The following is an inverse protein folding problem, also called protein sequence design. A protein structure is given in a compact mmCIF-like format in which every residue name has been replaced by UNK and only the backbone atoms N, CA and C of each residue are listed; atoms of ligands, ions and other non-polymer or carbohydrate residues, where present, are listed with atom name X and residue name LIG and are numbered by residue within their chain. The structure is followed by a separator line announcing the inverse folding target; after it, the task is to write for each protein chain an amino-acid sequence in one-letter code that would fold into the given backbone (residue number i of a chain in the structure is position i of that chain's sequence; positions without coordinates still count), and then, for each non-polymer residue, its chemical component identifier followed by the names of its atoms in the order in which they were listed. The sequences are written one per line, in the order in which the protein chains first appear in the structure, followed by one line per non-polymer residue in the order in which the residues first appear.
data_IF_493190981900
#
_entry.id   IF_493190981900
#
_cell.length_a   1.000
_cell.length_b   1.000
_cell.length_c   1.000
_cell.angle_alpha   90.00
_cell.angle_beta   90.00
_cell.angle_gamma   90.00
#
_symmetry.space_group_name_H-M   'P 1'
#
loop_
_entity.id
_entity.type
_entity.pdbx_description
1 polymer ?
#
# COMPACT_ATOMS: atom_id res chain seq x y z
N UNK A 1 -23.14 26.54 74.45
CA UNK A 1 -23.07 27.67 73.17
C UNK A 1 -22.55 27.06 72.42
N UNK A 2 -22.52 26.35 71.29
CA UNK A 2 -21.44 26.17 70.35
C UNK A 2 -22.20 26.70 68.92
N UNK A 3 -21.89 27.48 68.17
CA UNK A 3 -21.79 28.00 67.00
C UNK A 3 -21.18 26.80 65.80
N UNK A 4 -21.84 26.32 64.97
CA UNK A 4 -21.17 25.56 64.32
C UNK A 4 -21.34 26.38 62.46
N UNK A 5 -20.01 27.00 62.43
CA UNK A 5 -19.89 26.96 60.84
C UNK A 5 -20.25 26.30 59.75
N UNK A 6 -21.54 26.61 59.14
CA UNK A 6 -21.22 26.47 57.88
C UNK A 6 -21.57 26.72 56.61
N UNK A 7 -19.88 26.92 56.12
CA UNK A 7 -19.43 27.92 54.71
C UNK A 7 -18.51 27.11 54.36
N UNK A 8 -18.29 25.63 54.31
CA UNK A 8 -17.17 25.31 53.66
C UNK A 8 -17.49 24.17 52.17
N UNK A 9 -19.01 23.68 52.23
CA UNK A 9 -19.66 22.75 51.25
C UNK A 9 -20.04 23.63 49.83
N UNK A 10 -20.11 25.42 49.83
CA UNK A 10 -20.69 26.12 48.28
C UNK A 10 -19.59 26.01 47.67
N UNK A 11 -17.97 26.51 47.48
CA UNK A 11 -17.12 26.82 47.19
C UNK A 11 -16.67 25.20 46.31
N UNK A 12 -16.40 24.00 46.60
CA UNK A 12 -16.14 22.93 45.16
C UNK A 12 -16.98 22.76 44.35
N UNK A 13 -18.48 22.93 44.98
CA UNK A 13 -19.43 22.63 43.42
C UNK A 13 -19.05 24.01 42.33
N UNK A 14 -18.89 25.55 43.01
CA UNK A 14 -18.90 26.46 41.81
C UNK A 14 -17.40 26.07 40.81
N UNK A 15 -16.35 25.65 41.75
CA UNK A 15 -15.17 25.56 41.04
C UNK A 15 -15.29 24.32 39.80
N UNK A 16 -16.13 23.34 40.15
CA UNK A 16 -16.47 22.26 39.18
C UNK A 16 -17.24 22.83 38.19
N UNK A 17 -18.22 23.75 38.16
CA UNK A 17 -18.65 24.04 37.28
C UNK A 17 -17.92 24.62 36.62
N UNK A 18 -17.08 25.50 36.99
CA UNK A 18 -16.33 26.55 36.34
C UNK A 18 -15.35 25.57 35.48
N UNK A 19 -14.57 24.85 35.59
CA UNK A 19 -13.99 23.49 35.32
C UNK A 19 -14.65 22.99 34.07
N UNK A 20 -15.70 22.47 34.28
CA UNK A 20 -17.28 21.75 33.27
C UNK A 20 -16.79 23.14 31.73
N UNK A 21 -16.98 24.20 32.28
CA UNK A 21 -17.42 25.46 31.54
C UNK A 21 -16.35 25.50 30.25
N UNK A 22 -15.54 25.27 30.96
CA UNK A 22 -13.44 25.79 30.07
C UNK A 22 -13.79 24.61 29.13
N UNK A 23 -13.82 23.52 29.46
CA UNK A 23 -13.46 22.16 28.77
C UNK A 23 -14.45 22.26 28.12
N UNK A 24 -15.50 22.28 28.12
CA UNK A 24 -16.65 22.40 26.72
C UNK A 24 -16.13 23.58 26.00
N UNK A 25 -15.59 24.65 26.66
CA UNK A 25 -15.47 26.32 25.77
C UNK A 25 -14.16 25.87 24.74
N UNK A 26 -13.02 24.93 24.98
CA UNK A 26 -12.43 24.36 24.58
C UNK A 26 -12.49 23.56 23.43
N UNK A 27 -13.04 22.40 23.79
CA UNK A 27 -13.60 22.48 23.02
C UNK A 27 -14.63 22.31 21.65
N UNK A 28 -15.32 23.34 21.92
CA UNK A 28 -15.84 23.97 20.81
C UNK A 28 -14.93 24.69 19.94
N UNK A 29 -13.88 25.44 20.91
CA UNK A 29 -13.21 26.08 20.15
C UNK A 29 -12.10 25.51 18.87
N UNK A 30 -12.02 23.99 19.76
CA UNK A 30 -11.04 22.76 19.20
C UNK A 30 -11.74 22.66 17.55
N UNK A 31 -13.19 22.55 17.78
CA UNK A 31 -14.21 21.97 16.98
C UNK A 31 -13.94 22.60 15.70
N UNK A 32 -14.08 24.59 16.16
CA UNK A 32 -14.62 25.50 15.15
C UNK A 32 -13.26 25.72 14.36
N UNK A 33 -12.13 25.43 14.89
CA UNK A 33 -10.81 24.93 13.72
C UNK A 33 -10.85 24.15 13.03
N UNK A 34 -11.37 22.89 13.47
CA UNK A 34 -10.99 21.76 12.58
C UNK A 34 -12.40 21.77 11.18
N UNK A 35 -13.53 22.59 11.73
CA UNK A 35 -14.26 23.28 10.49
C UNK A 35 -13.99 23.93 9.32
N UNK A 36 -13.45 24.97 10.04
CA UNK A 36 -12.54 26.20 9.60
C UNK A 36 -11.40 25.65 8.39
N UNK A 37 -10.39 24.53 9.19
CA UNK A 37 -9.85 23.70 7.81
C UNK A 37 -10.10 23.36 7.13
N UNK A 38 -11.26 22.66 7.43
CA UNK A 38 -12.12 21.57 6.18
C UNK A 38 -12.54 22.56 5.07
N UNK A 39 -13.08 24.10 4.95
CA UNK A 39 -13.83 24.54 4.19
C UNK A 39 -12.65 25.45 3.60
N UNK A 40 -11.76 25.49 4.18
CA UNK A 40 -10.35 26.51 3.44
C UNK A 40 -9.65 25.20 2.85
N UNK A 41 -9.47 23.71 3.22
CA UNK A 41 -8.90 22.47 2.05
C UNK A 41 -9.94 22.42 0.70
N UNK A 42 -11.24 22.57 0.98
CA UNK A 42 -12.41 22.16 -0.41
C UNK A 42 -12.08 23.77 -1.01
N UNK A 43 -11.76 24.55 -0.54
CA UNK A 43 -11.77 26.05 -1.61
C UNK A 43 -10.16 25.80 -2.63
N UNK A 44 -8.97 25.05 -2.06
CA UNK A 44 -7.96 24.65 -3.16
C UNK A 44 -8.82 23.48 -4.19
N UNK A 45 -8.88 24.07 -5.09
CA UNK A 45 -9.35 23.38 -6.28
C UNK A 45 -7.92 23.61 -6.90
N UNK A 46 -6.63 22.45 -6.61
CA UNK A 46 -6.12 22.25 -7.91
C UNK A 46 -6.15 22.42 -8.92
N UNK A 47 -5.90 23.57 -9.83
CA UNK A 47 -6.24 23.90 -11.24
C UNK A 47 -5.80 22.06 -12.22
N UNK A 48 -6.85 21.38 -12.55
CA UNK A 48 -6.47 20.20 -13.20
C UNK A 48 -6.14 20.99 -14.63
N UNK A 49 -5.37 20.62 -15.16
CA UNK A 49 -4.48 20.78 -16.44
C UNK A 49 -5.45 20.52 -17.30
N UNK A 50 -5.54 22.19 -18.00
CA UNK A 50 -6.89 22.53 -19.16
C UNK A 50 -6.35 21.44 -20.19
N UNK A 51 -5.10 21.13 -20.58
CA UNK A 51 -4.75 20.24 -21.37
C UNK A 51 -4.89 19.05 -21.17
N UNK A 52 -5.26 18.26 -19.89
CA UNK A 52 -5.81 17.12 -19.89
C UNK A 52 -7.53 16.98 -20.03
N UNK A 53 -8.23 18.16 -20.13
CA UNK A 53 -9.75 18.40 -20.32
C UNK A 53 -9.71 18.57 -22.35
N UNK A 54 -8.44 19.16 -22.88
CA UNK A 54 -8.55 19.71 -24.18
C UNK A 54 -8.53 17.84 -24.87
N UNK A 55 -7.33 17.52 -24.23
CA UNK A 55 -6.87 16.17 -24.77
C UNK A 55 -8.49 14.92 -24.82
N UNK A 56 -9.13 14.99 -23.98
CA UNK A 56 -10.21 14.30 -23.51
C UNK A 56 -11.63 14.93 -24.43
N UNK A 57 -11.28 15.56 -24.88
CA UNK A 57 -12.75 16.38 -25.82
C UNK A 57 -12.23 16.05 -27.13
N UNK A 58 -10.59 15.65 -27.93
CA UNK A 58 -10.72 15.51 -29.04
C UNK A 58 -11.24 14.15 -29.25
N UNK A 59 -10.87 13.11 -28.44
CA UNK A 59 -10.79 11.57 -28.53
C UNK A 59 -12.56 11.24 -28.88
N UNK A 60 -13.46 12.19 -28.32
CA UNK A 60 -14.82 11.36 -28.46
C UNK A 60 -15.54 11.04 -29.75
N UNK A 61 -14.51 11.32 -30.75
CA UNK A 61 -15.13 10.85 -32.29
C UNK A 61 -15.03 9.49 -32.51
N UNK A 62 -14.20 8.32 -31.97
CA UNK A 62 -14.43 7.35 -31.95
C UNK A 62 -15.24 5.90 -31.34
N UNK A 63 -15.84 5.37 -32.20
CA UNK A 63 -16.89 4.42 -31.74
C UNK A 63 -15.93 3.40 -30.90
N UNK A 64 -14.54 2.90 -31.07
CA UNK A 64 -13.80 2.36 -30.15
C UNK A 64 -13.65 2.68 -29.00
N UNK A 65 -12.93 3.83 -29.09
CA UNK A 65 -12.63 4.93 -27.90
C UNK A 65 -13.09 4.60 -26.65
N UNK A 66 -14.88 4.70 -27.03
CA UNK A 66 -15.95 4.55 -26.51
C UNK A 66 -16.63 3.26 -25.60
N UNK A 67 -16.31 2.32 -26.71
CA UNK A 67 -16.35 0.94 -26.18
C UNK A 67 -15.14 0.25 -25.08
N UNK A 68 -13.71 0.90 -25.65
CA UNK A 68 -12.64 0.35 -24.58
C UNK A 68 -12.78 1.07 -22.98
N UNK A 69 -13.41 3.04 -23.26
CA UNK A 69 -13.59 4.00 -22.06
C UNK A 69 -14.98 2.83 -21.19
N UNK A 70 -15.50 2.54 -21.45
CA UNK A 70 -16.66 1.83 -21.00
C UNK A 70 -16.13 0.32 -20.59
N UNK A 71 -15.34 -0.64 -21.45
CA UNK A 71 -14.59 -1.85 -20.89
C UNK A 71 -13.96 -1.33 -19.64
N UNK A 72 -12.94 -0.33 -19.37
CA UNK A 72 -11.94 -0.28 -18.21
C UNK A 72 -12.90 0.27 -17.35
N UNK A 73 -13.66 1.19 -17.54
CA UNK A 73 -14.79 1.61 -16.38
C UNK A 73 -15.43 0.26 -15.69
N UNK A 74 -15.64 -0.79 -16.31
CA UNK A 74 -16.71 -2.17 -15.99
C UNK A 74 -15.40 -2.76 -15.38
N UNK A 75 -14.28 -2.89 -15.58
CA UNK A 75 -13.21 -3.81 -15.06
C UNK A 75 -12.55 -2.98 -13.66
N UNK A 76 -12.82 -1.68 -13.92
CA UNK A 76 -12.47 -0.97 -12.48
C UNK A 76 -13.65 -0.99 -11.40
N UNK A 77 -14.68 -1.27 -11.33
CA UNK A 77 -15.79 -1.32 -11.18
C UNK A 77 -16.04 -2.29 -10.07
N UNK A 78 -15.88 -3.48 -11.30
CA UNK A 78 -16.01 -4.98 -10.88
C UNK A 78 -14.81 -5.21 -9.81
N UNK A 79 -13.51 -4.65 -9.92
CA UNK A 79 -12.41 -4.75 -9.13
C UNK A 79 -12.54 -4.04 -8.10
N UNK A 80 -12.98 -2.68 -7.54
CA UNK A 80 -14.02 -2.24 -6.62
C UNK A 80 -14.73 -2.79 -5.75
N UNK A 81 -15.37 -3.75 -6.16
CA UNK A 81 -17.05 -4.69 -5.87
C UNK A 81 -15.98 -5.96 -5.07
N UNK A 82 -15.22 -6.45 -5.93
CA UNK A 82 -14.23 -7.95 -5.32
C UNK A 82 -13.47 -7.68 -4.17
N UNK A 83 -13.02 -6.20 -4.08
CA UNK A 83 -12.10 -6.02 -3.20
C UNK A 83 -12.70 -5.44 -2.06
N UNK A 84 -14.14 -5.24 -1.89
CA UNK A 84 -14.91 -3.94 -1.10
C UNK A 84 -15.11 -5.60 0.49
N UNK A 85 -15.43 -6.83 -0.23
CA UNK A 85 -15.58 -7.41 1.27
C UNK A 85 -14.26 -7.69 1.74
N UNK A 86 -13.14 -7.49 1.09
CA UNK A 86 -11.63 -7.49 1.92
C UNK A 86 -10.73 -6.21 3.15
N UNK A 87 -11.46 -5.45 2.04
CA UNK A 87 -11.15 -3.84 2.83
C UNK A 87 -11.83 -3.51 3.94
N UNK A 88 -13.53 -3.96 3.77
CA UNK A 88 -14.43 -3.65 5.27
C UNK A 88 -14.66 -4.64 6.22
N UNK A 89 -13.25 -5.89 5.38
CA UNK A 89 -13.17 -7.07 6.82
C UNK A 89 -12.41 -6.50 8.05
N UNK A 90 -12.89 -6.45 9.29
CA UNK A 90 -12.22 -5.91 10.63
C UNK A 90 -11.79 -7.29 11.86
N UNK A 91 -11.18 -7.95 11.39
CA UNK A 91 -10.80 -9.02 12.56
C UNK A 91 -10.22 -8.61 13.56
N UNK A 92 -10.22 -8.99 14.86
CA UNK A 92 -9.57 -9.33 16.28
C UNK A 92 -7.87 -8.98 15.66
N UNK A 93 -7.39 -8.54 16.56
CA UNK A 93 -5.87 -8.06 16.72
C UNK A 93 -4.83 -9.16 15.86
N UNK A 94 -5.26 -10.26 16.46
CA UNK A 94 -4.28 -11.19 16.06
C UNK A 94 -4.33 -11.96 14.50
N UNK A 95 -5.62 -11.46 14.19
CA UNK A 95 -5.40 -12.08 12.70
C UNK A 95 -5.24 -10.48 11.78
N UNK A 96 -5.10 -9.73 12.22
CA UNK A 96 -4.69 -8.19 11.66
C UNK A 96 -3.16 -8.20 11.34
N UNK A 97 -2.93 -8.68 12.77
CA UNK A 97 -1.07 -8.97 12.73
C UNK A 97 -0.40 -9.98 11.63
N UNK A 98 -1.10 -10.85 11.64
CA UNK A 98 -0.93 -12.15 10.20
C UNK A 98 -0.82 -10.91 9.62
N UNK A 99 -2.13 -10.75 8.57
CA UNK A 99 -1.67 -9.59 7.62
C UNK A 99 -1.08 -8.99 7.30
N UNK A 100 -0.70 -8.22 8.66
CA UNK A 100 0.52 -7.07 8.72
C UNK A 100 1.84 -7.99 8.27
N UNK A 101 2.19 -8.81 8.73
CA UNK A 101 3.21 -9.47 8.61
C UNK A 101 2.99 -9.46 6.91
N UNK A 102 2.02 -10.12 5.99
CA UNK A 102 2.02 -10.72 4.73
C UNK A 102 1.81 -9.28 4.07
N UNK A 103 1.37 -7.94 4.83
CA UNK A 103 1.92 -6.59 3.74
C UNK A 103 3.28 -6.55 3.85
N UNK A 104 4.08 -6.73 4.71
CA UNK A 104 5.53 -6.41 4.91
C UNK A 104 6.51 -7.07 4.46
N UNK A 105 6.52 -7.65 4.11
CA UNK A 105 7.14 -9.48 3.36
C UNK A 105 7.68 -8.79 2.51
N UNK A 106 7.32 -7.79 1.16
CA UNK A 106 8.02 -7.81 0.17
C UNK A 106 8.23 -6.07 0.53
N UNK A 107 7.94 -5.25 1.47
CA UNK A 107 8.11 -3.90 1.61
C UNK A 107 9.70 -3.68 0.82
N UNK A 108 9.75 -2.87 0.76
CA UNK A 108 11.59 -1.84 0.31
C UNK A 108 12.51 -2.06 1.38
N UNK A 109 11.56 -1.99 2.75
CA UNK A 109 12.78 -2.23 3.88
C UNK A 109 13.37 -3.82 4.12
N UNK A 110 12.24 -4.47 3.84
CA UNK A 110 12.26 -6.35 4.32
C UNK A 110 13.14 -6.47 2.97
N UNK A 111 12.89 -5.78 1.73
CA UNK A 111 13.26 -6.47 0.64
C UNK A 111 14.90 -5.97 0.86
N UNK A 112 15.13 -4.92 1.32
CA UNK A 112 16.79 -4.68 1.22
C UNK A 112 17.65 -5.28 2.17
N UNK A 113 16.54 -5.43 3.51
CA UNK A 113 17.22 -6.70 4.29
C UNK A 113 17.63 -8.20 3.57
N UNK A 114 16.79 -8.48 2.54
CA UNK A 114 17.29 -9.61 1.95
C UNK A 114 18.16 -9.61 1.10
N UNK A 115 18.53 -9.04 0.27
CA UNK A 115 19.56 -8.43 -0.19
C UNK A 115 20.77 -8.22 0.22
N UNK A 116 20.68 -7.51 1.13
CA UNK A 116 21.72 -7.29 2.05
C UNK A 116 22.70 -8.71 2.92
N UNK A 117 21.34 -9.49 3.30
CA UNK A 117 21.24 -11.03 3.57
C UNK A 117 22.11 -12.04 2.74
N UNK A 118 21.61 -11.87 1.52
CA UNK A 118 21.73 -12.61 0.35
C UNK A 118 23.87 -12.49 0.24
N UNK A 119 24.25 -10.95 0.18
CA UNK A 119 25.74 -10.45 -0.06
C UNK A 119 26.50 -10.95 1.44
N UNK A 120 25.93 -11.20 2.57
CA UNK A 120 26.90 -11.15 3.37
C UNK A 120 26.90 -12.96 3.30
N UNK A 121 25.75 -13.69 3.11
CA UNK A 121 26.25 -15.02 2.97
C UNK A 121 26.96 -15.57 1.28
N UNK A 122 26.87 -14.60 0.29
CA UNK A 122 27.46 -14.75 -0.79
C UNK A 122 29.23 -14.59 -0.46
N UNK A 123 29.63 -13.71 0.82
CA UNK A 123 31.09 -13.59 1.56
C UNK A 123 31.38 -14.91 1.68
N UNK A 124 30.62 -15.51 2.71
CA UNK A 124 30.96 -16.17 3.51
C UNK A 124 31.00 -17.24 2.89
N UNK A 125 30.25 -17.68 2.66
CA UNK A 125 29.68 -19.39 1.65
C UNK A 125 31.22 -19.17 0.44
N UNK A 126 30.81 -18.06 -0.40
CA UNK A 126 31.76 -18.09 -1.59
C UNK A 126 33.25 -17.02 -2.08
N UNK A 127 33.33 -16.55 -1.06
CA UNK A 127 34.52 -15.77 -0.92
C UNK A 127 34.21 -14.61 -1.83
N UNK A 128 33.22 -14.26 -2.17
CA UNK A 128 32.87 -12.99 -3.23
C UNK A 128 31.70 -12.97 -3.40
N UNK A 129 31.28 -11.76 -3.42
CA UNK A 129 29.85 -11.60 -4.13
C UNK A 129 28.74 -11.15 -5.69
N UNK A 130 29.53 -12.61 -5.88
CA UNK A 130 28.80 -12.47 -7.77
C UNK A 130 27.84 -13.16 -7.35
N UNK A 131 27.78 -14.23 -6.67
CA UNK A 131 26.27 -15.15 -6.29
C UNK A 131 25.28 -14.04 -5.96
N UNK A 132 25.59 -13.11 -4.94
CA UNK A 132 24.48 -11.94 -4.77
C UNK A 132 23.67 -10.38 -5.70
N UNK A 133 24.53 -10.79 -7.27
CA UNK A 133 24.34 -9.99 -8.10
C UNK A 133 22.93 -10.51 -8.36
N UNK A 134 22.55 -11.54 -8.84
CA UNK A 134 21.54 -12.49 -9.27
C UNK A 134 20.20 -11.58 -8.58
N UNK A 135 20.21 -11.63 -6.96
CA UNK A 135 18.65 -11.23 -6.60
C UNK A 135 18.82 -9.67 -6.97
N UNK A 136 19.93 -8.96 -6.79
CA UNK A 136 20.33 -7.42 -6.75
C UNK A 136 20.07 -6.89 -8.23
N UNK A 137 19.71 -8.26 -9.74
CA UNK A 137 19.72 -7.55 -11.06
C UNK A 137 17.93 -7.61 -10.78
N UNK A 138 17.55 -9.17 -10.25
CA UNK A 138 16.15 -8.94 -10.18
C UNK A 138 15.02 -7.77 -9.16
N UNK A 139 15.92 -7.70 -8.46
CA UNK A 139 14.93 -6.52 -7.84
C UNK A 139 15.41 -5.13 -8.85
N UNK A 140 16.36 -4.70 -9.41
CA UNK A 140 16.46 -3.72 -9.78
C UNK A 140 15.42 -3.13 -10.72
N UNK A 141 15.35 -4.58 -11.60
CA UNK A 141 14.39 -4.46 -13.57
C UNK A 141 13.00 -4.18 -12.11
N UNK A 142 12.89 -5.04 -11.66
CA UNK A 142 11.67 -5.18 -11.22
C UNK A 142 11.01 -3.28 -10.56
N UNK A 143 11.93 -2.86 -9.84
CA UNK A 143 11.69 -1.59 -9.64
C UNK A 143 11.21 -0.87 -10.38
N UNK A 144 12.23 -0.66 -11.21
CA UNK A 144 12.21 -0.05 -12.76
C UNK A 144 10.73 0.19 -13.40
N UNK A 145 10.36 -1.48 -13.83
CA UNK A 145 9.44 -1.65 -13.99
C UNK A 145 8.32 -1.31 -13.43
N UNK A 146 8.35 -1.41 -12.37
CA UNK A 146 7.12 -0.84 -11.19
C UNK A 146 6.91 0.92 -11.21
N UNK A 147 8.06 1.73 -11.48
CA UNK A 147 8.28 3.18 -11.42
C UNK A 147 7.47 3.48 -12.55
N UNK A 148 8.30 3.02 -13.83
CA UNK A 148 7.66 3.09 -15.11
C UNK A 148 5.92 2.72 -15.58
N UNK A 149 5.61 1.53 -14.79
CA UNK A 149 4.11 1.33 -15.14
C UNK A 149 3.42 2.45 -14.38
N UNK A 150 4.13 2.33 -12.97
CA UNK A 150 2.60 3.42 -11.82
C UNK A 150 2.62 4.79 -12.65
N UNK A 151 4.48 5.16 -13.55
CA UNK A 151 4.14 6.68 -14.05
C UNK A 151 3.35 6.78 -14.97
N UNK A 152 2.98 5.93 -15.57
CA UNK A 152 1.78 5.52 -16.89
C UNK A 152 0.59 5.51 -16.87
N UNK A 153 0.06 4.77 -15.94
CA UNK A 153 -1.35 4.22 -15.23
C UNK A 153 -2.15 5.13 -14.51
N UNK A 154 -1.38 5.50 -13.24
CA UNK A 154 -2.03 7.13 -12.03
C UNK A 154 -2.92 6.33 -11.56
N UNK A 155 -3.11 5.19 -11.45
CA UNK A 155 -4.77 4.67 -11.11
C UNK A 155 -4.54 5.22 -9.57
N UNK A 156 -5.94 5.89 -9.08
CA UNK A 156 -5.79 5.84 -7.75
C UNK A 156 -6.08 5.32 -6.41
N UNK A 157 -5.63 4.96 -5.25
CA UNK A 157 -5.62 3.84 -3.99
C UNK A 157 -7.09 3.78 -3.62
N UNK A 158 -7.15 2.93 -3.01
CA UNK A 158 -8.93 2.94 -1.95
C UNK A 158 -9.03 3.72 -1.23
N UNK A 159 -9.44 4.39 -0.95
CA UNK A 159 -9.90 5.88 -0.36
C UNK A 159 -10.43 5.23 1.31
N UNK A 160 -9.89 4.16 1.96
CA UNK A 160 -10.89 3.84 3.15
C UNK A 160 -10.02 4.17 4.05
N UNK A 161 -10.81 3.68 5.26
CA UNK A 161 -10.66 3.96 6.97
C UNK A 161 -9.19 3.20 7.19
N UNK A 162 -8.00 4.44 7.25
CA UNK A 162 -7.03 3.43 8.09
C UNK A 162 -7.25 2.21 9.29
N UNK A 163 -6.57 0.97 8.89
CA UNK A 163 -6.68 0.06 10.13
C UNK A 163 -6.41 0.65 11.77
N UNK A 164 -6.99 -0.02 12.54
CA UNK A 164 -7.68 0.40 13.78
C UNK A 164 -5.49 0.56 14.75
N UNK A 165 -5.15 -1.43 14.88
CA UNK A 165 -3.56 -1.32 14.98
C UNK A 165 -2.48 -0.74 14.61
N UNK A 166 -2.44 -1.37 12.70
CA UNK A 166 -1.60 -1.39 12.47
C UNK A 166 -1.45 -0.20 10.84
N UNK A 167 -1.01 0.67 10.51
CA UNK A 167 -0.98 2.11 9.95
C UNK A 167 -0.19 1.87 8.86
N UNK A 168 -0.60 1.64 7.63
CA UNK A 168 0.04 1.24 6.68
C UNK A 168 0.04 2.70 5.34
N UNK A 169 0.77 3.52 5.30
CA UNK A 169 0.37 4.74 4.44
C UNK A 169 1.54 4.86 3.02
N UNK A 170 0.84 4.65 1.86
CA UNK A 170 1.56 5.32 1.07
C UNK A 170 1.15 6.22 -0.11
N UNK A 171 2.30 7.12 -0.58
CA UNK A 171 1.67 8.44 -1.31
C UNK A 171 1.51 8.60 -2.73
N UNK A 172 2.07 6.92 -3.28
CA UNK A 172 2.01 6.87 -4.82
C UNK A 172 0.55 6.32 -5.19
N UNK A 173 0.57 6.17 -6.26
CA UNK A 173 -0.67 5.68 -7.29
C UNK A 173 -0.28 3.87 -6.97
N UNK A 174 -2.10 3.39 -6.95
CA UNK A 174 -1.81 1.86 -6.54
C UNK A 174 -1.39 1.19 -7.72
N UNK A 175 -1.58 0.88 -9.02
CA UNK A 175 -1.21 0.00 -9.89
C UNK A 175 0.28 0.56 -10.69
N UNK A 176 0.78 -0.24 -10.70
CA UNK A 176 0.74 -2.50 -10.14
C UNK A 176 1.36 -1.80 -8.94
N UNK A 177 0.94 -3.23 -7.88
CA UNK A 177 1.69 -3.47 -6.40
C UNK A 177 3.12 -3.65 -6.52
N UNK A 178 3.67 -2.54 -6.19
CA UNK A 178 5.19 -2.70 -6.35
C UNK A 178 5.45 -4.43 -5.30
N UNK A 179 5.06 -4.46 -3.91
CA UNK A 179 5.34 -5.36 -3.19
C UNK A 179 4.74 -7.35 -4.08
N UNK A 180 3.51 -6.76 -4.05
CA UNK A 180 3.35 -8.10 -5.07
C UNK A 180 4.17 -8.64 -6.26
N UNK A 181 4.50 -7.02 -6.94
CA UNK A 181 5.99 -7.49 -8.02
C UNK A 181 7.29 -8.34 -7.58
N UNK A 182 7.16 -7.57 -6.13
CA UNK A 182 8.55 -8.02 -5.64
C UNK A 182 8.34 -9.17 -4.93
N UNK A 183 7.22 -10.15 -5.07
CA UNK A 183 7.11 -11.09 -4.13
C UNK A 183 6.73 -12.03 -5.60
N UNK A 184 6.08 -12.04 -6.63
CA UNK A 184 6.37 -12.99 -7.55
C UNK A 184 7.74 -13.05 -8.19
N UNK A 185 8.56 -12.06 -8.65
CA UNK A 185 10.06 -12.24 -8.65
C UNK A 185 10.87 -13.00 -7.73
N UNK A 186 10.45 -12.93 -6.22
CA UNK A 186 10.83 -13.66 -5.31
C UNK A 186 10.74 -15.65 -5.53
N UNK A 187 9.56 -15.43 -5.36
CA UNK A 187 9.11 -16.71 -5.46
C UNK A 187 9.14 -17.52 -6.91
N UNK A 188 9.37 -16.39 -8.36
CA UNK A 188 9.81 -17.08 -9.48
C UNK A 188 11.37 -18.03 -9.47
N UNK A 189 12.35 -16.62 -8.76
CA UNK A 189 13.59 -17.07 -8.19
C UNK A 189 13.85 -17.90 -7.40
N UNK A 190 13.18 -18.31 -6.83
CA UNK A 190 13.22 -20.20 -5.69
C UNK A 190 13.12 -20.90 -6.48
N UNK A 191 12.04 -20.82 -7.72
CA UNK A 191 11.88 -22.03 -8.43
C UNK A 191 12.70 -22.41 -9.33
N UNK A 192 13.02 -20.89 -9.70
CA UNK A 192 14.51 -21.17 -11.25
C UNK A 192 15.60 -21.93 -10.66
N UNK A 193 16.15 -21.30 -9.75
CA UNK A 193 17.84 -21.46 -8.67
C UNK A 193 17.91 -22.19 -7.80
N UNK A 194 16.67 -22.52 -7.22
CA UNK A 194 16.56 -23.67 -6.31
C UNK A 194 16.29 -25.01 -6.51
N UNK A 195 17.39 -26.18 -6.34
CA UNK A 195 16.99 -27.44 -6.40
C UNK A 195 16.62 -28.49 -5.67
N UNK A 196 15.35 -27.59 -5.00
CA UNK A 196 14.61 -28.41 -3.66
C UNK A 196 12.81 -29.02 -4.25
N UNK A 197 12.26 -29.79 -3.82
CA UNK A 197 11.36 -30.73 -4.15
C UNK A 197 9.89 -29.46 -3.29
N UNK A 198 10.47 -28.95 -2.34
CA UNK A 198 9.70 -27.35 -1.71
C UNK A 198 9.73 -25.92 -2.16
N UNK A 199 10.46 -26.35 -3.48
CA UNK A 199 10.38 -24.97 -4.38
C UNK A 199 9.29 -24.30 -4.85
N UNK A 200 8.16 -25.16 -4.93
CA UNK A 200 6.95 -24.84 -5.36
C UNK A 200 6.06 -23.76 -4.34
N UNK A 201 6.30 -24.15 -3.35
CA UNK A 201 5.50 -23.96 -1.79
C UNK A 201 6.00 -22.12 -1.99
N UNK A 202 7.05 -21.32 -2.81
CA UNK A 202 7.32 -20.16 -2.74
C UNK A 202 6.35 -19.38 -3.83
N UNK A 203 5.39 -19.95 -4.49
CA UNK A 203 4.37 -19.68 -4.88
C UNK A 203 3.29 -19.02 -3.82
N UNK A 204 3.10 -19.67 -3.04
CA UNK A 204 2.38 -19.18 -2.08
C UNK A 204 2.68 -17.85 -1.24
N UNK A 205 3.69 -17.26 -1.42
CA UNK A 205 4.45 -16.03 -1.10
C UNK A 205 3.32 -14.75 -1.73
N UNK A 206 2.78 -15.21 -3.47
CA UNK A 206 1.84 -14.44 -3.91
C UNK A 206 0.75 -13.74 -3.42
N UNK A 207 -0.14 -14.68 -3.18
CA UNK A 207 -0.98 -14.75 -2.26
C UNK A 207 -1.53 -14.11 -1.09
N UNK A 208 -0.29 -14.49 -0.53
CA UNK A 208 0.00 -14.00 0.86
C UNK A 208 0.01 -12.65 1.09
N UNK A 209 0.85 -12.31 0.21
CA UNK A 209 1.21 -10.81 -0.10
C UNK A 209 -0.24 -9.84 -0.50
N UNK A 210 -0.57 -10.63 -1.53
CA UNK A 210 -1.80 -10.38 -2.40
C UNK A 210 -2.68 -9.48 -1.39
N UNK A 211 -3.15 -10.85 -0.41
CA UNK A 211 -4.12 -10.60 0.46
C UNK A 211 -3.98 -9.72 2.17
N UNK A 212 -2.75 -9.55 2.09
CA UNK A 212 -2.15 -8.35 3.32
C UNK A 212 -2.53 -7.00 2.67
N UNK A 213 -1.59 -6.71 0.99
CA UNK A 213 -2.10 -5.19 0.94
C UNK A 213 -3.49 -4.97 0.30
N UNK A 214 -4.06 -5.90 -0.02
CA UNK A 214 -5.91 -5.37 0.05
C UNK A 214 -6.56 -5.61 1.43
N UNK A 215 -6.35 -5.64 2.29
CA UNK A 215 -6.54 -5.76 3.64
C UNK A 215 -6.45 -4.61 4.21
N UNK A 216 -5.08 -4.35 3.88
CA UNK A 216 -4.85 -2.83 4.39
C UNK A 216 -5.13 -1.38 3.76
N UNK A 217 -6.04 -1.77 2.63
CA UNK A 217 -6.58 -1.17 1.62
C UNK A 217 -5.71 -0.04 0.92
N UNK A 218 -4.34 -0.73 0.41
CA UNK A 218 -3.69 -0.21 -0.26
C UNK A 218 -3.74 -0.54 -1.68
N UNK A 219 -4.33 -1.14 -2.26
CA UNK A 219 -4.55 -2.04 -3.46
C UNK A 219 -5.52 -2.60 -3.33
N UNK A 220 -6.15 -2.41 -5.36
CA UNK A 220 -7.37 -3.65 -5.78
C UNK A 220 -6.92 -5.07 -6.00
N UNK A 221 -7.47 -6.00 -6.81
CA UNK A 221 -7.10 -7.04 -6.94
C UNK A 221 -6.44 -7.10 -8.04
N UNK A 222 -7.07 -6.32 -8.73
CA UNK A 222 -6.09 -6.06 -10.19
C UNK A 222 -4.58 -5.59 -10.29
N UNK A 223 -4.99 -4.70 -9.19
CA UNK A 223 -2.98 -4.19 -9.21
C UNK A 223 -2.16 -5.40 -8.27
N UNK A 224 -3.08 -5.83 -7.78
CA UNK A 224 -1.51 -7.33 -7.20
C UNK A 224 -1.67 -8.38 -8.63
N UNK A 225 -2.79 -8.44 -9.21
CA UNK A 225 -2.65 -9.56 -10.33
C UNK A 225 -1.81 -9.23 -11.14
N UNK A 226 -1.62 -8.01 -11.67
CA UNK A 226 -0.89 -7.12 -12.63
C UNK A 226 0.39 -7.02 -12.06
N UNK A 227 0.95 -6.97 -10.71
CA UNK A 227 2.37 -6.72 -10.09
C UNK A 227 2.64 -8.21 -10.54
N UNK A 228 2.26 -9.24 -10.02
CA UNK A 228 2.37 -10.33 -9.62
C UNK A 228 2.84 -11.27 -11.10
N UNK A 229 1.65 -10.67 -12.45
CA UNK A 229 2.63 -11.09 -13.58
C UNK A 229 3.91 -10.47 -14.16
N UNK A 230 3.66 -9.15 -13.85
CA UNK A 230 4.71 -8.44 -14.09
C UNK A 230 6.11 -8.85 -13.73
N UNK A 231 5.83 -9.10 -12.16
CA UNK A 231 7.47 -9.77 -11.32
C UNK A 231 7.66 -10.89 -11.89
N UNK A 232 6.53 -11.66 -12.23
CA UNK A 232 7.51 -13.36 -13.04
C UNK A 232 7.65 -13.39 -14.21
N UNK A 233 7.50 -12.27 -15.21
CA UNK A 233 7.56 -11.89 -16.21
C UNK A 233 9.22 -11.31 -16.26
N UNK A 234 9.36 -10.42 -15.53
CA UNK A 234 10.55 -10.11 -14.72
C UNK A 234 11.61 -10.92 -14.80
N UNK A 235 10.97 -11.85 -13.56
CA UNK A 235 12.29 -12.72 -12.94
C UNK A 235 12.68 -13.94 -14.56
N UNK A 236 11.35 -14.39 -15.08
CA UNK A 236 11.93 -14.94 -16.11
C UNK A 236 12.58 -14.80 -17.36
N UNK A 237 12.13 -13.28 -17.61
CA UNK A 237 13.18 -12.25 -18.52
C UNK A 237 14.40 -12.07 -18.29
N UNK A 238 15.11 -11.75 -16.95
CA UNK A 238 15.96 -11.86 -16.15
C UNK A 238 17.00 -12.95 -16.37
N UNK A 239 16.62 -14.43 -15.77
CA UNK A 239 17.23 -15.26 -15.45
C UNK A 239 17.71 -15.72 -17.24
N UNK A 240 16.76 -15.59 -18.24
CA UNK A 240 17.08 -15.58 -19.38
C UNK A 240 18.39 -14.92 -19.94
N UNK A 241 18.43 -13.49 -19.99
CA UNK A 241 19.51 -13.00 -19.99
C UNK A 241 20.89 -13.16 -19.15
N UNK A 242 20.24 -13.54 -17.90
CA UNK A 242 21.56 -13.79 -17.26
C UNK A 242 22.77 -15.22 -17.82
N UNK A 243 21.92 -16.02 -18.26
CA UNK A 243 21.85 -17.25 -18.41
C UNK A 243 22.78 -17.11 -19.81
N UNK A 244 22.44 -16.47 -20.70
CA UNK A 244 22.80 -16.48 -22.17
C UNK A 244 24.83 -15.72 -22.00
N UNK A 245 24.68 -15.31 -21.19
CA UNK A 245 26.06 -14.02 -20.62
C UNK A 245 26.87 -15.21 -20.02
N UNK A 246 26.18 -16.18 -19.54
CA UNK A 246 26.97 -17.16 -18.85
C UNK A 246 27.72 -18.38 -19.66
N UNK A 247 27.01 -18.45 -21.13
CA UNK A 247 27.91 -19.20 -21.85
C UNK A 247 28.87 -18.76 -23.07
#
# INVERSE_FOLDING_TARGET
MSVINNNSQNNSGEIKLNKISLDIKDSIQQNSKEIEIKDNINEISVPIDENFQQFQKNDNNSGYCKIIKNCINYLDNLDKAISNPLHKYSPGYKIECVFYCFARLFNIDTVTIYLVSALIYSFIKYKNGNMALIPICHVIVGVLVTLITKASIKRPRPTLKVRKHFKLKENTHSMPSGDTLQAGIFATMIVLYLETNFRFLAILLIPAVMLGRIFYNLHYWFDCIIGAILGIGVSIGTYNVINVYKK
#
